data_IF_439875254510
#
_entry.id   IF_439875254510
#
_cell.length_a   1.000
_cell.length_b   1.000
_cell.length_c   1.000
_cell.angle_alpha   90.00
_cell.angle_beta   90.00
_cell.angle_gamma   90.00
#
_symmetry.space_group_name_H-M   'P 1'
#
loop_
_entity.id
_entity.type
_entity.pdbx_description
1 polymer ?
#
# COMPACT_ATOMS: atom_id res chain seq x y z
N UNK A 1 24.56 7.09 27.51
CA UNK A 1 25.13 6.35 29.19
C UNK A 1 24.42 6.17 29.82
N UNK A 2 23.95 4.85 30.08
CA UNK A 2 22.92 4.08 30.61
C UNK A 2 22.40 4.14 32.27
N UNK A 3 21.61 4.67 32.59
CA UNK A 3 21.89 4.97 34.05
C UNK A 3 20.27 4.38 34.81
N UNK A 4 20.34 3.85 35.77
CA UNK A 4 19.04 3.32 36.11
C UNK A 4 18.48 4.29 37.26
N UNK A 5 17.08 3.75 37.75
CA UNK A 5 16.25 4.95 37.77
C UNK A 5 16.81 5.69 39.45
N UNK A 6 17.35 4.66 40.11
CA UNK A 6 18.30 5.35 41.52
C UNK A 6 19.26 6.70 41.39
N UNK A 7 19.53 6.45 40.26
CA UNK A 7 20.66 6.97 40.01
C UNK A 7 20.00 8.83 38.83
N UNK A 8 19.22 8.44 38.66
CA UNK A 8 18.15 9.46 38.05
C UNK A 8 17.71 10.56 39.42
N UNK A 9 17.60 9.65 40.14
CA UNK A 9 16.59 10.81 41.48
C UNK A 9 17.91 10.92 42.40
N UNK A 10 18.99 10.87 42.19
CA UNK A 10 20.13 11.53 42.71
C UNK A 10 21.04 12.66 41.84
N UNK A 11 20.39 12.42 40.71
CA UNK A 11 20.77 13.75 39.54
C UNK A 11 19.81 14.30 39.66
N UNK A 12 18.48 14.52 39.88
CA UNK A 12 17.69 15.45 39.97
C UNK A 12 17.89 16.60 41.03
N UNK A 13 18.15 15.56 42.02
CA UNK A 13 19.11 16.74 43.33
C UNK A 13 20.11 17.66 43.39
N UNK A 14 21.13 17.22 42.46
CA UNK A 14 21.96 18.00 42.01
C UNK A 14 21.90 19.25 41.71
N UNK A 15 22.42 20.39 42.34
CA UNK A 15 22.06 21.34 42.25
C UNK A 15 23.17 21.79 41.12
N UNK A 16 23.99 20.97 40.03
CA UNK A 16 24.54 21.81 38.59
C UNK A 16 23.76 20.99 37.63
N UNK A 17 22.77 20.41 37.81
CA UNK A 17 22.18 19.64 36.87
C UNK A 17 20.58 20.21 36.34
N UNK A 18 20.52 20.89 34.93
CA UNK A 18 19.75 21.77 34.51
C UNK A 18 18.61 21.21 34.26
N UNK A 19 18.39 19.68 33.56
CA UNK A 19 17.22 18.84 33.27
C UNK A 19 17.79 17.00 32.77
N UNK A 20 16.48 16.68 32.92
CA UNK A 20 16.97 15.01 32.77
C UNK A 20 15.94 14.62 31.76
N UNK A 21 16.02 14.22 30.68
CA UNK A 21 15.13 13.57 29.56
C UNK A 21 15.42 12.33 29.22
N UNK A 22 14.85 11.61 28.96
CA UNK A 22 14.90 9.96 28.00
C UNK A 22 15.41 10.25 27.12
N UNK A 23 16.99 9.60 26.86
CA UNK A 23 16.96 9.23 25.26
C UNK A 23 15.70 8.55 24.43
N UNK A 24 15.22 9.68 23.77
CA UNK A 24 14.23 9.38 23.19
C UNK A 24 14.90 9.04 21.12
N UNK A 25 14.15 7.81 20.97
CA UNK A 25 14.88 7.13 19.63
C UNK A 25 14.05 7.80 18.61
N UNK A 26 14.43 8.54 18.03
CA UNK A 26 13.93 9.42 17.12
C UNK A 26 13.65 8.73 15.93
N UNK A 27 12.96 8.10 15.38
CA UNK A 27 12.60 7.57 14.36
C UNK A 27 12.45 8.49 12.88
N UNK A 28 12.60 8.57 12.12
CA UNK A 28 12.57 9.21 10.66
C UNK A 28 11.06 8.61 10.46
N UNK A 29 10.30 9.70 9.75
CA UNK A 29 8.84 9.00 9.73
C UNK A 29 9.10 8.17 8.37
N UNK A 30 7.95 6.90 8.17
CA UNK A 30 7.68 6.37 7.13
C UNK A 30 8.07 7.59 5.67
N UNK A 31 8.43 6.93 4.32
CA UNK A 31 8.70 7.95 3.14
C UNK A 31 7.69 7.05 2.32
N UNK A 32 7.12 7.39 1.35
CA UNK A 32 6.87 7.34 0.29
C UNK A 32 7.84 7.08 -0.58
N UNK A 33 8.53 6.21 -1.37
CA UNK A 33 9.76 6.84 -2.23
C UNK A 33 8.93 7.23 -3.64
N UNK A 34 10.05 7.72 -4.41
CA UNK A 34 9.59 8.33 -5.82
C UNK A 34 9.09 7.09 -6.99
N UNK A 35 9.81 5.72 -6.72
CA UNK A 35 9.61 4.73 -7.67
C UNK A 35 8.24 4.24 -7.02
N UNK A 36 7.50 4.01 -5.90
CA UNK A 36 6.17 3.51 -5.81
C UNK A 36 5.20 4.98 -5.99
N UNK A 37 5.42 5.77 -5.99
CA UNK A 37 4.69 7.03 -6.43
C UNK A 37 4.73 6.80 -8.30
N UNK A 38 5.66 6.53 -8.65
CA UNK A 38 5.77 6.86 -10.15
C UNK A 38 5.22 5.47 -10.65
N UNK A 39 4.62 4.17 -9.90
CA UNK A 39 3.77 3.27 -10.19
C UNK A 39 2.45 3.25 -9.77
N UNK A 40 2.18 4.63 -9.15
CA UNK A 40 1.06 4.88 -8.44
C UNK A 40 0.73 3.85 -7.32
N UNK A 41 1.57 2.76 -6.46
CA UNK A 41 1.03 2.47 -5.66
C UNK A 41 0.32 2.78 -4.24
N UNK A 42 0.30 4.21 -4.18
CA UNK A 42 -0.48 4.64 -3.26
C UNK A 42 -2.00 4.82 -3.30
N UNK A 43 -2.58 4.84 -4.50
CA UNK A 43 -3.75 4.97 -4.84
C UNK A 43 -4.38 3.53 -4.99
N UNK A 44 -3.08 2.36 -5.29
CA UNK A 44 -3.62 0.92 -4.49
C UNK A 44 -4.21 0.88 -3.34
N UNK A 45 -2.82 1.44 -2.71
CA UNK A 45 -3.86 0.90 -1.05
C UNK A 45 -4.57 1.86 -1.02
N UNK A 46 -4.50 2.52 -1.41
CA UNK A 46 -5.87 3.74 -1.25
C UNK A 46 -7.33 3.14 -1.69
N UNK A 47 -7.15 2.42 -2.76
CA UNK A 47 -8.33 1.34 -2.60
C UNK A 47 -8.29 -0.23 -2.14
N UNK A 48 -7.68 -0.42 -1.31
CA UNK A 48 -7.44 -1.64 -0.23
C UNK A 48 -6.96 -2.39 -0.71
N UNK A 49 -6.29 -2.47 -1.71
CA UNK A 49 -4.90 -3.46 -2.34
C UNK A 49 -4.01 -3.42 -2.12
N UNK A 50 -3.27 -4.40 -1.45
CA UNK A 50 -2.06 -4.16 -0.73
C UNK A 50 -0.80 -5.43 -0.68
N UNK A 51 -1.32 -6.50 -1.81
CA UNK A 51 -0.82 -7.67 -1.82
C UNK A 51 -1.16 -8.92 -1.28
N UNK A 52 -2.40 -8.82 -0.49
CA UNK A 52 -2.65 -9.58 0.57
C UNK A 52 -2.93 -10.54 0.08
N UNK A 53 -2.43 -11.77 0.71
CA UNK A 53 -2.89 -13.73 0.22
C UNK A 53 -1.99 -14.05 -0.89
N UNK A 54 -0.92 -13.12 -0.98
CA UNK A 54 -0.09 -13.48 -2.59
C UNK A 54 1.21 -14.32 -1.66
N UNK A 55 1.81 -15.11 -2.57
CA UNK A 55 2.92 -15.56 -2.01
C UNK A 55 4.33 -15.19 -3.32
N UNK A 56 5.00 -14.54 -2.38
CA UNK A 56 6.27 -13.97 -3.77
C UNK A 56 7.41 -14.54 -3.37
N UNK A 57 7.97 -15.32 -3.86
CA UNK A 57 9.83 -16.11 -3.62
C UNK A 57 10.52 -15.03 -4.46
N UNK A 58 11.32 -14.70 -2.98
CA UNK A 58 12.63 -14.04 -3.65
C UNK A 58 13.75 -14.62 -4.37
N UNK A 59 14.13 -14.93 -5.32
CA UNK A 59 15.29 -15.97 -5.37
C UNK A 59 16.44 -15.05 -5.71
N UNK A 60 17.28 -14.93 -4.59
CA UNK A 60 18.34 -13.32 -4.60
C UNK A 60 19.22 -14.45 -3.16
N UNK A 61 20.00 -13.31 -2.81
CA UNK A 61 21.24 -13.34 -1.55
C UNK A 61 20.68 -13.76 -0.19
N UNK A 62 18.73 -14.35 -0.12
CA UNK A 62 18.53 -14.07 0.97
C UNK A 62 17.80 -13.18 1.63
N UNK A 63 17.12 -13.16 2.66
CA UNK A 63 16.44 -11.45 3.26
C UNK A 63 16.88 -11.54 4.83
N UNK A 64 17.45 -10.59 5.38
CA UNK A 64 17.81 -10.15 6.26
C UNK A 64 16.64 -9.88 7.79
N UNK A 65 16.50 -10.34 8.97
CA UNK A 65 15.76 -9.70 9.71
C UNK A 65 15.35 -8.30 10.06
N UNK A 66 15.03 -7.65 9.38
CA UNK A 66 14.14 -6.50 9.32
C UNK A 66 13.33 -5.83 10.21
N UNK A 67 13.19 -4.99 10.79
CA UNK A 67 12.11 -3.98 11.73
C UNK A 67 10.82 -3.66 10.63
N UNK A 68 10.71 -3.52 9.66
CA UNK A 68 10.30 -3.14 8.54
C UNK A 68 9.67 -4.11 7.03
N UNK A 69 10.69 -5.35 7.64
CA UNK A 69 10.04 -6.74 6.55
C UNK A 69 9.41 -7.63 7.27
N UNK A 70 8.32 -8.57 6.67
CA UNK A 70 7.88 -9.92 7.64
C UNK A 70 8.18 -10.84 6.60
N UNK A 71 8.87 -11.91 7.05
CA UNK A 71 9.76 -12.86 6.30
C UNK A 71 8.41 -14.00 6.60
N UNK A 72 7.57 -15.02 5.90
CA UNK A 72 6.62 -15.73 5.73
C UNK A 72 7.28 -17.05 6.08
N UNK A 73 8.64 -17.38 5.31
CA UNK A 73 9.81 -18.66 5.21
C UNK A 73 10.40 -18.04 4.18
N UNK A 74 11.59 -19.21 4.21
CA UNK A 74 12.51 -19.36 3.17
C UNK A 74 13.23 -20.93 3.04
N UNK A 75 14.37 -21.26 2.34
CA UNK A 75 15.19 -21.98 2.09
C UNK A 75 16.40 -21.51 1.70
N UNK A 76 17.59 -21.48 2.14
CA UNK A 76 18.93 -22.11 1.48
C UNK A 76 18.96 -22.61 0.65
N UNK A 77 19.42 -22.25 -0.68
CA UNK A 77 20.11 -23.69 -1.87
C UNK A 77 21.82 -23.42 -2.08
N UNK A 78 22.77 -22.48 -1.35
CA UNK A 78 23.68 -22.34 -1.19
C UNK A 78 24.26 -23.38 -0.09
N UNK A 79 25.71 -23.81 -1.20
CA UNK A 79 26.23 -24.95 0.20
C UNK A 79 26.78 -25.27 1.69
N UNK A 80 27.07 -23.52 1.75
CA UNK A 80 28.04 -22.80 2.81
C UNK A 80 27.31 -22.77 3.97
N UNK A 81 25.42 -22.77 3.77
CA UNK A 81 24.93 -22.29 5.39
C UNK A 81 23.40 -22.95 4.41
N UNK A 82 22.55 -23.27 5.58
CA UNK A 82 21.22 -23.86 5.31
C UNK A 82 20.28 -22.58 5.88
N UNK A 83 20.73 -21.20 6.24
CA UNK A 83 20.36 -20.05 6.84
C UNK A 83 19.59 -19.01 5.42
N UNK A 84 18.56 -19.18 5.45
CA UNK A 84 18.04 -18.15 4.44
C UNK A 84 18.50 -16.81 4.75
N UNK A 85 19.20 -16.56 5.85
CA UNK A 85 19.22 -15.09 6.47
C UNK A 85 20.20 -14.19 5.14
N UNK A 86 20.19 -12.90 4.80
CA UNK A 86 20.75 -12.53 3.77
C UNK A 86 22.53 -12.00 4.67
N UNK A 87 23.39 -12.36 3.53
CA UNK A 87 24.81 -12.00 4.09
C UNK A 87 25.66 -11.41 3.36
N UNK A 88 24.45 -10.50 1.79
CA UNK A 88 25.42 -9.82 0.96
C UNK A 88 24.52 -8.68 1.03
N UNK A 89 22.80 -8.68 1.59
CA UNK A 89 22.14 -7.02 0.84
C UNK A 89 21.11 -7.29 0.43
N UNK A 90 21.36 -7.25 -0.79
CA UNK A 90 20.99 -7.51 -2.04
C UNK A 90 19.45 -7.50 -2.32
N UNK A 91 19.38 -9.13 -1.75
CA UNK A 91 17.89 -9.59 -1.30
C UNK A 91 17.01 -8.76 -0.48
N UNK A 92 17.96 -8.65 0.57
CA UNK A 92 16.87 -7.72 1.36
C UNK A 92 16.57 -6.42 0.91
N UNK A 93 16.91 -5.72 0.28
CA UNK A 93 16.78 -4.73 -0.28
C UNK A 93 15.28 -4.79 -1.86
N UNK A 94 15.76 -6.17 -2.24
CA UNK A 94 14.65 -6.60 -3.22
C UNK A 94 13.36 -7.05 -2.48
N UNK A 95 13.48 -7.47 -1.39
CA UNK A 95 12.02 -8.05 -0.78
C UNK A 95 11.77 -6.81 -0.15
N UNK A 96 12.03 -5.56 0.61
CA UNK A 96 11.69 -3.99 0.99
C UNK A 96 11.21 -3.21 0.01
N UNK A 97 11.61 -3.66 -1.47
CA UNK A 97 10.62 -2.93 -2.39
C UNK A 97 9.48 -3.60 -3.01
N UNK A 98 9.47 -4.85 -2.68
CA UNK A 98 8.24 -5.35 -2.69
C UNK A 98 6.99 -5.49 -1.12
N UNK A 99 7.76 -5.38 0.01
CA UNK A 99 6.74 -5.48 0.85
C UNK A 99 7.12 -4.59 2.35
N UNK A 100 7.72 -4.37 2.16
CA UNK A 100 7.90 -3.36 3.37
C UNK A 100 7.18 -2.64 3.73
N UNK A 101 6.48 -2.49 4.95
CA UNK A 101 5.58 -2.96 5.93
C UNK A 101 4.82 -1.37 5.61
N UNK A 102 4.01 -0.86 5.96
CA UNK A 102 2.97 0.57 5.74
C UNK A 102 2.71 0.57 7.18
N UNK A 103 3.55 1.08 7.97
CA UNK A 103 3.31 1.60 9.27
C UNK A 103 4.32 2.94 9.44
N UNK A 104 5.10 3.24 10.63
CA UNK A 104 5.31 4.67 11.11
C UNK A 104 6.70 5.05 10.66
N UNK A 105 7.55 3.66 10.53
CA UNK A 105 9.13 3.98 10.16
C UNK A 105 9.13 3.53 8.62
N UNK A 106 10.32 3.99 8.71
CA UNK A 106 11.26 3.18 6.85
C UNK A 106 10.28 3.67 5.35
N UNK A 107 10.46 2.82 5.00
CA UNK A 107 9.84 2.55 3.35
C UNK A 107 8.41 1.99 3.25
N UNK A 108 7.70 1.69 2.03
CA UNK A 108 6.54 1.00 2.00
C UNK A 108 7.12 0.36 0.50
N UNK A 109 6.81 -1.24 0.62
CA UNK A 109 6.73 -1.59 -0.52
C UNK A 109 5.42 -1.66 -1.38
N UNK A 110 5.49 -1.92 -2.21
CA UNK A 110 4.55 -1.96 -3.85
C UNK A 110 3.45 -2.88 -3.17
N UNK A 111 3.70 -3.98 -2.64
CA UNK A 111 2.69 -4.67 -1.95
C UNK A 111 3.07 -5.19 -0.98
N UNK A 112 2.42 -4.29 0.63
CA UNK A 112 2.98 -4.38 1.59
C UNK A 112 2.74 -5.40 2.51
N UNK A 113 1.61 -6.11 2.34
CA UNK A 113 1.27 -7.33 2.84
C UNK A 113 1.29 -8.28 2.23
N UNK A 114 1.64 -8.46 1.28
CA UNK A 114 2.30 -10.04 0.53
C UNK A 114 3.16 -10.22 1.60
N UNK A 115 3.24 -12.09 1.21
CA UNK A 115 3.78 -13.29 1.87
C UNK A 115 4.96 -13.43 1.20
N UNK A 116 6.00 -12.78 1.36
CA UNK A 116 7.76 -13.03 1.20
C UNK A 116 8.26 -14.30 1.56
N UNK A 117 8.70 -15.06 0.41
CA UNK A 117 9.52 -16.21 0.97
C UNK A 117 11.48 -15.75 0.55
N UNK A 118 11.54 -16.14 1.41
CA UNK A 118 13.39 -15.79 1.09
C UNK A 118 13.78 -16.46 0.78
N UNK A 119 14.13 -17.04 -0.87
CA UNK A 119 14.96 -18.33 -1.43
C UNK A 119 16.47 -17.64 -1.74
N UNK A 120 17.25 -18.45 -0.61
CA UNK A 120 18.41 -17.90 -0.75
C UNK A 120 19.45 -18.78 -1.91
N UNK A 121 19.61 -18.55 -3.20
CA UNK A 121 20.36 -19.35 -4.49
C UNK A 121 21.60 -18.11 -4.70
N UNK A 122 22.03 -17.40 -3.86
CA UNK A 122 23.24 -16.37 -4.06
C UNK A 122 23.96 -16.46 -2.67
N UNK A 123 25.53 -16.39 -2.78
CA UNK A 123 26.21 -16.46 -1.75
C UNK A 123 26.81 -15.13 -1.61
N UNK A 124 27.88 -14.27 -0.25
CA UNK A 124 27.58 -13.44 0.67
C UNK A 124 28.27 -12.38 -0.52
N UNK A 125 28.52 -12.62 -1.94
CA UNK A 125 29.52 -11.67 -3.03
C UNK A 125 28.61 -11.83 -4.11
N UNK A 126 27.48 -12.11 -4.20
CA UNK A 126 26.29 -11.89 -5.11
C UNK A 126 26.63 -13.00 -6.05
N UNK A 127 27.04 -13.85 -6.22
CA UNK A 127 27.55 -14.82 -7.04
C UNK A 127 26.61 -16.65 -6.58
N UNK A 128 25.95 -16.82 -7.90
CA UNK A 128 25.31 -18.34 -7.60
C UNK A 128 25.71 -19.39 -8.78
N UNK A 129 24.80 -20.10 -8.05
CA UNK A 129 25.32 -21.09 -9.38
C UNK A 129 23.73 -21.63 -10.28
N UNK A 130 23.42 -21.94 -11.08
CA UNK A 130 22.53 -22.40 -12.21
C UNK A 130 22.08 -23.26 -11.28
N UNK A 131 22.63 -24.34 -10.63
CA UNK A 131 21.66 -25.61 -10.10
C UNK A 131 20.86 -25.02 -8.30
N UNK A 132 21.59 -23.84 -8.02
CA UNK A 132 20.75 -23.41 -7.02
C UNK A 132 19.51 -22.56 -6.99
N UNK A 133 19.73 -22.24 -8.44
CA UNK A 133 18.69 -21.10 -8.73
C UNK A 133 17.54 -21.87 -9.24
N UNK A 134 17.86 -23.04 -10.39
CA UNK A 134 16.84 -24.05 -10.92
C UNK A 134 16.50 -24.56 -9.72
N UNK A 135 16.83 -25.25 -8.29
CA UNK A 135 16.41 -25.59 -7.20
C UNK A 135 15.35 -24.82 -6.68
N UNK A 136 15.97 -23.62 -6.51
CA UNK A 136 14.76 -22.74 -5.97
C UNK A 136 13.57 -22.50 -6.55
N UNK A 137 13.73 -22.70 -8.39
CA UNK A 137 12.43 -22.30 -9.24
C UNK A 137 11.50 -23.81 -8.92
N UNK A 138 12.42 -24.87 -8.73
CA UNK A 138 11.43 -26.26 -8.14
C UNK A 138 11.10 -26.38 -7.03
N UNK A 139 11.47 -25.70 -6.03
CA UNK A 139 10.74 -25.25 -4.58
C UNK A 139 9.51 -24.12 -4.88
N UNK A 140 9.91 -23.24 -5.81
CA UNK A 140 8.75 -22.29 -5.43
C UNK A 140 7.01 -23.42 -6.59
N UNK A 141 8.26 -23.88 -7.55
CA UNK A 141 6.44 -25.03 -8.13
C UNK A 141 5.99 -25.59 -7.01
N UNK A 142 7.14 -25.92 -6.01
CA UNK A 142 6.49 -27.46 -5.15
C UNK A 142 5.79 -26.77 -3.85
N UNK A 143 5.76 -25.36 -3.63
CA UNK A 143 4.95 -24.75 -3.07
C UNK A 143 4.09 -23.61 -3.53
N UNK A 144 3.66 -23.66 -4.11
CA UNK A 144 2.94 -23.11 -4.97
C UNK A 144 2.75 -21.79 -4.72
N UNK A 145 3.58 -21.10 -4.95
CA UNK A 145 4.57 -19.42 -5.05
C UNK A 145 3.32 -18.92 -6.18
N UNK A 146 2.50 -17.55 -6.09
CA UNK A 146 2.01 -16.83 -7.43
C UNK A 146 3.27 -16.18 -7.92
N UNK A 147 4.21 -15.28 -7.35
CA UNK A 147 5.45 -14.51 -8.39
C UNK A 147 6.49 -15.39 -7.60
N UNK A 148 7.63 -15.54 -8.62
CA UNK A 148 9.15 -15.67 -8.55
C UNK A 148 9.64 -14.36 -9.19
N UNK A 149 10.37 -13.15 -8.23
CA UNK A 149 11.06 -12.57 -8.21
C UNK A 149 12.71 -12.79 -8.40
N UNK A 150 13.46 -12.97 -9.93
CA UNK A 150 14.48 -12.89 -9.94
C UNK A 150 15.33 -11.92 -10.12
N UNK A 151 15.71 -10.94 -9.29
CA UNK A 151 16.93 -9.99 -9.43
C UNK A 151 18.32 -10.26 -10.00
N UNK A 152 18.61 -11.11 -10.90
CA UNK A 152 19.85 -11.59 -11.04
C UNK A 152 19.38 -11.63 -12.61
N UNK A 153 20.83 -12.12 -13.41
CA UNK A 153 20.60 -12.79 -14.86
C UNK A 153 22.18 -13.13 -15.22
N UNK A 154 22.19 -14.00 -16.51
CA UNK A 154 23.66 -14.57 -17.07
C UNK A 154 23.71 -13.69 -18.55
N UNK A 155 24.80 -13.79 -19.24
CA UNK A 155 24.64 -13.56 -20.81
C UNK A 155 24.30 -15.17 -21.48
N UNK A 156 24.29 -16.05 -20.73
CA UNK A 156 24.40 -17.85 -21.09
C UNK A 156 22.83 -18.18 -21.47
N UNK A 157 22.70 -18.66 -22.34
CA UNK A 157 21.23 -19.38 -22.16
C UNK A 157 21.98 -21.10 -22.12
N UNK A 158 20.64 -21.18 -20.98
CA UNK A 158 20.96 -22.68 -20.54
C UNK A 158 19.42 -23.42 -20.83
N UNK A 159 19.49 -24.65 -21.01
CA UNK A 159 18.44 -25.43 -21.32
C UNK A 159 17.67 -25.94 -20.22
N UNK A 160 18.56 -25.75 -19.05
CA UNK A 160 17.79 -26.50 -18.16
C UNK A 160 17.18 -25.53 -17.32
N UNK A 161 17.65 -23.86 -17.27
CA UNK A 161 16.86 -23.13 -16.57
C UNK A 161 15.82 -22.63 -17.42
N UNK A 162 15.54 -22.40 -19.05
CA UNK A 162 14.45 -22.48 -19.50
C UNK A 162 13.36 -23.55 -19.75
N UNK A 163 13.78 -25.03 -19.07
CA UNK A 163 12.89 -25.74 -18.67
C UNK A 163 12.14 -25.60 -16.99
N UNK A 164 13.03 -25.28 -16.58
CA UNK A 164 12.29 -24.47 -14.99
C UNK A 164 11.72 -23.64 -14.62
N UNK A 165 11.79 -22.52 -15.80
CA UNK A 165 11.07 -21.25 -15.63
C UNK A 165 10.00 -21.35 -16.49
N UNK A 166 9.63 -22.33 -17.70
CA UNK A 166 8.68 -22.79 -18.30
C UNK A 166 7.68 -23.96 -17.58
N UNK A 167 8.58 -24.85 -16.71
CA UNK A 167 7.36 -25.71 -15.80
C UNK A 167 6.91 -24.44 -14.49
N UNK A 168 7.68 -23.00 -14.03
CA UNK A 168 6.69 -22.69 -13.36
C UNK A 168 5.82 -21.89 -13.78
N UNK A 169 6.13 -21.34 -15.21
CA UNK A 169 4.56 -20.60 -15.84
C UNK A 169 3.73 -21.90 -16.26
N UNK A 170 3.72 -22.76 -16.70
CA UNK A 170 2.80 -23.78 -16.71
C UNK A 170 2.08 -24.86 -15.69
N UNK A 171 2.83 -24.11 -14.17
CA UNK A 171 1.86 -24.62 -13.07
C UNK A 171 1.15 -23.20 -12.56
N UNK A 172 1.17 -22.26 -13.43
CA UNK A 172 0.52 -20.78 -13.48
C UNK A 172 1.44 -19.91 -12.53
N UNK A 173 2.60 -20.35 -12.52
CA UNK A 173 3.92 -19.16 -11.10
C UNK A 173 3.99 -18.09 -12.30
N UNK A 174 4.17 -17.17 -12.11
CA UNK A 174 4.53 -15.76 -13.21
C UNK A 174 6.07 -15.28 -12.68
N UNK A 175 6.63 -15.63 -13.64
CA UNK A 175 8.40 -15.32 -12.80
C UNK A 175 8.84 -14.02 -13.61
N UNK A 176 9.41 -12.98 -12.77
CA UNK A 176 9.46 -11.32 -13.42
C UNK A 176 11.51 -11.84 -13.14
N UNK A 177 12.46 -11.42 -13.85
CA UNK A 177 13.42 -11.16 -13.69
C UNK A 177 14.09 -10.19 -14.69
N UNK A 178 14.81 -9.27 -14.19
CA UNK A 178 16.07 -8.45 -14.19
C UNK A 178 16.90 -8.26 -15.98
N UNK A 179 16.15 -7.09 -16.52
CA UNK A 179 16.89 -7.14 -18.16
C UNK A 179 18.06 -7.53 -18.13
N UNK A 180 18.83 -6.45 -17.09
CA UNK A 180 20.60 -6.51 -17.00
C UNK A 180 20.89 -5.04 -17.06
N UNK A 181 22.37 -4.70 -17.12
CA UNK A 181 22.52 -3.59 -16.41
C UNK A 181 23.78 -3.09 -17.20
N UNK A 182 23.72 -3.38 -18.67
CA UNK A 182 25.12 -3.60 -19.50
C UNK A 182 25.21 -2.90 -20.59
N UNK A 183 24.11 -2.12 -20.62
CA UNK A 183 23.29 -1.06 -21.79
C UNK A 183 23.27 -1.78 -23.10
N UNK A 184 23.27 -3.39 -23.39
CA UNK A 184 22.83 -4.14 -24.17
C UNK A 184 22.03 -5.20 -24.18
N UNK A 185 21.86 -6.24 -24.90
CA UNK A 185 20.84 -6.85 -25.20
C UNK A 185 20.10 -7.73 -23.75
N UNK A 186 18.93 -7.96 -23.74
CA UNK A 186 18.44 -8.82 -22.38
C UNK A 186 19.26 -9.85 -21.98
N UNK A 187 19.58 -10.45 -20.40
CA UNK A 187 20.24 -11.80 -20.03
C UNK A 187 18.87 -12.19 -20.00
N UNK A 188 19.91 -13.63 -19.48
CA UNK A 188 18.87 -15.17 -18.83
C UNK A 188 18.67 -14.78 -17.59
N UNK A 189 17.38 -14.94 -16.81
CA UNK A 189 16.47 -15.60 -17.49
C UNK A 189 15.57 -14.88 -18.17
N UNK A 190 15.64 -13.59 -17.99
CA UNK A 190 14.65 -12.51 -18.47
C UNK A 190 13.99 -12.37 -20.15
N UNK A 191 15.23 -12.76 -21.01
CA UNK A 191 15.03 -13.29 -22.28
C UNK A 191 13.88 -14.45 -22.71
N UNK A 192 14.04 -14.78 -21.82
CA UNK A 192 12.77 -16.27 -22.14
C UNK A 192 11.47 -15.59 -22.39
N UNK A 193 10.63 -16.32 -23.15
CA UNK A 193 9.12 -16.29 -23.21
C UNK A 193 8.60 -16.08 -22.01
N UNK A 194 8.33 -17.58 -21.50
CA UNK A 194 7.51 -17.86 -20.22
C UNK A 194 8.20 -16.40 -18.91
N UNK A 195 9.44 -15.45 -19.20
CA UNK A 195 9.88 -14.55 -18.09
C UNK A 195 8.73 -13.37 -18.44
N UNK A 196 8.55 -12.73 -17.64
CA UNK A 196 8.66 -11.46 -17.67
C UNK A 196 9.92 -10.77 -17.46
N UNK A 197 10.31 -10.04 -18.62
CA UNK A 197 11.91 -9.36 -18.78
C UNK A 197 11.26 -7.82 -18.41
N UNK A 198 12.32 -7.38 -17.09
CA UNK A 198 12.31 -5.97 -16.59
C UNK A 198 13.12 -4.83 -16.93
N UNK A 199 12.93 -3.92 -17.82
CA UNK A 199 13.96 -2.87 -18.11
C UNK A 199 13.68 -1.83 -16.87
N UNK A 200 15.43 -0.89 -16.31
CA UNK A 200 15.33 -0.13 -15.59
C UNK A 200 14.93 1.45 -15.96
N UNK A 201 13.87 2.18 -15.32
CA UNK A 201 13.63 3.43 -15.52
C UNK A 201 14.48 4.54 -14.39
N UNK A 202 14.75 5.65 -14.65
CA UNK A 202 14.74 6.81 -13.43
C UNK A 202 13.27 7.44 -13.13
N UNK A 203 13.59 8.11 -12.22
CA UNK A 203 12.71 9.66 -11.38
C UNK A 203 11.82 10.07 -12.79
N UNK A 204 12.61 10.65 -13.98
CA UNK A 204 12.19 11.05 -14.83
C UNK A 204 11.30 10.39 -16.17
N UNK A 205 11.23 9.35 -15.53
CA UNK A 205 10.73 8.24 -16.62
C UNK A 205 11.48 8.28 -17.82
N UNK A 206 12.64 8.45 -17.73
CA UNK A 206 13.95 7.92 -18.82
C UNK A 206 14.33 6.58 -18.22
N UNK A 207 14.79 5.54 -19.57
CA UNK A 207 15.57 4.12 -19.70
C UNK A 207 16.73 4.78 -18.71
N UNK A 208 17.17 4.36 -17.63
CA UNK A 208 17.94 3.92 -16.76
C UNK A 208 19.52 3.88 -17.64
N UNK A 209 20.48 4.39 -17.81
CA UNK A 209 21.84 4.42 -18.92
C UNK A 209 22.16 3.30 -18.71
N UNK A 210 22.28 2.45 -17.98
CA UNK A 210 22.68 0.93 -17.43
C UNK A 210 22.05 -0.25 -17.96
N UNK A 211 20.15 0.43 -18.50
CA UNK A 211 19.31 -0.61 -18.66
C UNK A 211 19.82 -1.68 -19.54
N UNK A 212 19.83 -2.71 -19.94
CA UNK A 212 19.42 -3.81 -21.19
C UNK A 212 18.40 -3.38 -22.18
N UNK A 213 18.11 -3.44 -22.99
CA UNK A 213 17.03 -3.14 -23.66
C UNK A 213 16.95 -4.61 -25.06
N UNK A 214 16.02 -4.87 -25.59
CA UNK A 214 15.47 -5.68 -26.30
C UNK A 214 14.10 -5.91 -26.50
N UNK A 215 13.57 -6.70 -27.69
CA UNK A 215 12.31 -7.36 -27.93
C UNK A 215 11.63 -8.08 -26.68
N UNK A 216 12.81 -8.22 -26.08
CA UNK A 216 11.97 -9.36 -25.04
C UNK A 216 11.91 -8.63 -23.82
N UNK A 217 12.16 -7.37 -23.68
CA UNK A 217 11.73 -6.18 -22.46
C UNK A 217 10.16 -6.73 -22.73
N UNK A 218 9.53 -6.57 -21.20
CA UNK A 218 8.03 -7.02 -21.42
C UNK A 218 7.48 -5.48 -20.92
N UNK A 219 7.87 -5.14 -19.79
CA UNK A 219 7.56 -3.63 -19.22
C UNK A 219 8.66 -3.22 -18.44
N UNK A 220 8.32 -2.13 -17.63
CA UNK A 220 9.16 -1.16 -17.43
C UNK A 220 8.99 -0.46 -16.25
N UNK A 221 10.19 -0.31 -15.01
CA UNK A 221 9.82 -0.40 -13.54
C UNK A 221 11.01 0.58 -13.15
N UNK A 222 10.98 1.66 -11.54
CA UNK A 222 12.25 2.22 -11.19
C UNK A 222 13.07 1.35 -10.63
N UNK A 223 14.51 2.18 -11.20
CA UNK A 223 15.16 1.26 -10.84
C UNK A 223 16.46 2.44 -11.11
N UNK A 224 17.07 3.48 -10.64
CA UNK A 224 17.56 4.06 -10.25
C UNK A 224 17.00 4.90 -8.74
N UNK A 225 18.50 4.77 -8.09
CA UNK A 225 18.41 5.59 -6.62
C UNK A 225 17.41 4.93 -6.07
N UNK A 226 16.81 3.83 -5.98
CA UNK A 226 15.76 2.90 -5.21
C UNK A 226 16.14 2.96 -3.79
N UNK A 227 15.68 3.58 -2.67
CA UNK A 227 15.31 3.77 -1.40
C UNK A 227 14.74 2.34 -0.93
N UNK A 228 15.05 1.27 -0.21
CA UNK A 228 14.76 0.00 0.43
C UNK A 228 15.41 -0.41 1.46
N UNK A 229 14.76 -1.37 1.62
CA UNK A 229 15.57 -1.96 3.24
C UNK A 229 16.62 -2.59 3.30
N UNK A 230 17.93 -2.62 4.01
CA UNK A 230 19.24 -3.11 4.07
C UNK A 230 18.96 -4.38 4.79
N UNK A 231 20.49 -5.19 4.62
CA UNK A 231 20.69 -6.28 5.77
C UNK A 231 21.06 -5.77 6.94
N UNK A 232 21.39 -4.64 7.29
CA UNK A 232 22.19 -3.73 8.36
C UNK A 232 20.73 -3.45 9.54
N UNK A 233 19.83 -3.43 9.12
CA UNK A 233 18.45 -3.60 9.61
C UNK A 233 18.13 -1.49 9.57
N UNK A 234 18.62 -1.26 8.71
CA UNK A 234 18.57 0.94 8.27
C UNK A 234 18.26 0.81 6.72
N UNK A 235 18.16 1.54 6.18
CA UNK A 235 17.91 1.83 4.60
C UNK A 235 19.19 2.11 3.96
N UNK A 236 18.69 2.11 2.12
CA UNK A 236 20.15 2.12 1.50
C UNK A 236 19.30 2.17 0.47
N UNK A 237 20.20 3.15 -0.43
CA UNK A 237 20.01 3.51 -2.18
C UNK A 237 20.81 2.58 -2.96
N UNK A 238 19.48 1.59 -4.17
CA UNK A 238 20.78 0.97 -5.10
C UNK A 238 19.87 0.94 -6.32
N UNK A 239 20.85 1.06 -7.30
CA UNK A 239 20.53 1.24 -9.15
C UNK A 239 20.58 0.19 -9.41
N UNK A 240 19.80 -0.26 -10.07
CA UNK A 240 19.88 -1.82 -11.43
C UNK A 240 18.47 -1.68 -11.82
N UNK A 241 18.53 -2.68 -12.59
CA UNK A 241 17.30 -3.47 -13.55
C UNK A 241 16.48 -4.82 -12.17
N UNK A 242 17.82 -5.42 -10.75
CA UNK A 242 17.34 -5.43 -9.84
C UNK A 242 16.46 -5.16 -8.80
N UNK A 243 16.38 -3.31 -9.65
CA UNK A 243 15.48 -2.98 -8.35
C UNK A 243 14.18 -2.44 -9.11
N UNK A 244 14.26 -2.55 -10.53
CA UNK A 244 12.94 -2.63 -11.16
C UNK A 244 12.13 -3.52 -11.36
N UNK A 245 12.64 -4.90 -11.31
CA UNK A 245 11.74 -6.33 -10.82
C UNK A 245 11.47 -6.48 -10.41
N UNK A 246 11.49 -6.02 -8.64
CA UNK A 246 10.37 -5.88 -7.51
C UNK A 246 9.27 -5.55 -7.64
N UNK A 247 9.55 -4.11 -8.29
CA UNK A 247 7.92 -2.95 -8.69
C UNK A 247 6.81 -4.12 -9.31
N UNK A 248 7.41 -5.07 -10.22
CA UNK A 248 6.57 -6.09 -11.27
C UNK A 248 5.96 -7.15 -10.49
N UNK A 249 7.17 -7.61 -9.51
CA UNK A 249 6.29 -8.22 -8.40
C UNK A 249 5.45 -7.99 -7.78
N UNK A 250 5.44 -7.03 -6.78
CA UNK A 250 4.35 -6.31 -6.00
C UNK A 250 3.27 -6.04 -7.12
N UNK A 251 3.25 -5.59 -8.25
CA UNK A 251 2.12 -5.23 -8.86
C UNK A 251 1.26 -6.43 -9.57
N UNK A 252 1.88 -7.50 -9.64
CA UNK A 252 1.34 -8.90 -9.79
C UNK A 252 0.99 -9.35 -8.94
N UNK A 253 1.61 -9.05 -7.26
CA UNK A 253 0.22 -9.48 -6.49
C UNK A 253 -0.40 -8.55 -6.07
N UNK A 254 -0.51 -7.39 -6.53
CA UNK A 254 -1.97 -6.48 -6.17
C UNK A 254 -2.76 -6.66 -7.53
N UNK A 255 -2.48 -6.93 -8.41
CA UNK A 255 -3.65 -7.51 -9.28
C UNK A 255 -3.94 -9.20 -8.88
N UNK A 256 -3.27 -9.88 -8.39
CA UNK A 256 -4.06 -11.60 -7.84
C UNK A 256 -4.95 -11.27 -6.85
N UNK A 257 -4.49 -9.92 -6.18
CA UNK A 257 -5.35 -9.77 -4.96
C UNK A 257 -6.66 -9.54 -5.19
N UNK A 258 -6.36 -8.01 -6.33
CA UNK A 258 -7.55 -7.67 -7.21
C UNK A 258 -8.14 -9.40 -7.83
N UNK A 259 -7.84 -10.21 -8.70
CA UNK A 259 -8.94 -11.26 -8.38
C UNK A 259 -7.98 -12.71 -8.68
N UNK A 260 -8.34 -13.03 -7.37
CA UNK A 260 -7.52 -14.03 -7.10
C UNK A 260 -7.89 -14.97 -7.78
N UNK A 261 -8.65 -15.18 -8.90
CA UNK A 261 -9.28 -16.29 -10.35
C UNK A 261 -8.54 -16.00 -11.07
N UNK A 262 -7.60 -15.06 -11.38
CA UNK A 262 -6.49 -14.67 -12.41
C UNK A 262 -5.93 -15.68 -12.06
N UNK A 263 -6.16 -16.83 -13.97
CA UNK A 263 -4.74 -16.94 -14.32
C UNK A 263 -3.12 -16.74 -14.29
N UNK A 264 -1.76 -16.84 -14.45
CA UNK A 264 -0.89 -16.46 -15.03
C UNK A 264 -1.06 -15.57 -16.16
N UNK A 265 -2.10 -16.20 -17.63
CA UNK A 265 -1.86 -15.48 -18.63
C UNK A 265 -2.71 -14.17 -18.47
N UNK A 266 -3.90 -14.43 -17.54
CA UNK A 266 -4.25 -13.17 -17.15
C UNK A 266 -4.03 -12.00 -16.48
N UNK A 267 -3.23 -12.29 -15.44
CA UNK A 267 -2.54 -11.65 -14.70
C UNK A 267 -1.50 -10.54 -15.81
N UNK A 268 -0.83 -11.62 -16.48
CA UNK A 268 0.35 -11.01 -17.55
C UNK A 268 -0.62 -10.17 -18.60
N UNK A 269 -1.76 -10.16 -19.01
CA UNK A 269 -2.50 -9.30 -19.74
C UNK A 269 -2.94 -8.55 -18.78
N UNK A 270 -3.15 -8.76 -17.79
CA UNK A 270 -3.69 -7.13 -16.94
C UNK A 270 -2.72 -5.98 -16.48
N UNK A 271 -1.31 -6.41 -16.55
CA UNK A 271 0.13 -6.26 -16.44
C UNK A 271 0.27 -5.11 -17.17
N UNK A 272 -0.05 -6.03 -18.33
CA UNK A 272 -0.12 -5.22 -20.04
C UNK A 272 -0.82 -3.78 -20.17
N UNK A 273 -1.99 -3.93 -19.23
CA UNK A 273 -3.04 -2.74 -19.61
C UNK A 273 -3.04 -1.84 -18.73
N UNK A 274 -2.13 -2.33 -17.51
CA UNK A 274 -1.85 -1.28 -16.37
C UNK A 274 -0.40 -0.93 -16.48
N UNK A 275 -0.06 0.01 -17.55
CA UNK A 275 0.88 0.45 -17.99
C UNK A 275 1.07 2.04 -18.44
N UNK A 276 1.98 2.71 -17.99
CA UNK A 276 2.27 4.11 -18.56
C UNK A 276 2.97 3.68 -19.94
N UNK A 277 2.46 4.39 -21.30
CA UNK A 277 2.84 3.96 -22.12
C UNK A 277 4.44 5.22 -22.65
N UNK A 278 5.86 4.76 -22.72
CA UNK A 278 6.24 5.34 -22.65
C UNK A 278 7.01 5.52 -23.51
N UNK A 279 8.03 6.05 -24.58
CA UNK A 279 9.25 6.00 -25.80
C UNK A 279 8.27 6.18 -27.00
N UNK A 280 8.38 4.97 -28.07
CA UNK A 280 7.15 4.79 -29.17
C UNK A 280 6.10 3.61 -28.56
N UNK A 281 5.01 4.51 -29.18
CA UNK A 281 3.46 3.71 -29.00
C UNK A 281 3.23 2.78 -29.52
N UNK A 282 2.74 2.24 -28.29
CA UNK A 282 2.66 0.58 -28.53
C UNK A 282 4.07 -0.16 -27.31
N UNK A 283 3.88 -1.71 -27.51
CA UNK A 283 5.59 -2.59 -27.03
C UNK A 283 6.62 -2.25 -28.34
N UNK A 284 8.19 -1.61 -27.24
CA UNK A 284 8.98 -1.07 -27.88
C UNK A 284 9.85 -1.96 -26.66
N UNK A 285 11.38 -2.04 -27.77
CA UNK A 285 12.60 -2.52 -26.90
C UNK A 285 12.86 -1.98 -25.69
N UNK A 286 12.86 -1.19 -25.16
CA UNK A 286 13.43 -0.09 -24.31
C UNK A 286 12.24 -0.50 -22.85
N UNK A 287 10.84 0.27 -23.18
CA UNK A 287 10.22 0.26 -21.99
C UNK A 287 9.37 -1.10 -22.00
N UNK A 288 9.33 -1.61 -23.41
CA UNK A 288 8.10 -3.13 -22.88
C UNK A 288 6.83 -2.45 -23.63
N UNK A 289 5.91 -2.94 -23.04
CA UNK A 289 4.81 -2.07 -23.21
C UNK A 289 4.62 -0.84 -22.73
N UNK A 290 5.29 -0.40 -21.50
CA UNK A 290 5.11 0.66 -20.64
C UNK A 290 5.72 0.60 -19.25
N UNK A 291 5.88 1.66 -18.62
CA UNK A 291 6.24 2.19 -17.18
C UNK A 291 4.70 1.17 -16.36
N UNK A 292 4.83 0.38 -16.10
CA UNK A 292 4.07 -0.48 -14.76
C UNK A 292 2.98 0.49 -13.79
N UNK A 293 1.89 0.16 -13.95
CA UNK A 293 0.91 1.42 -13.11
C UNK A 293 -0.01 0.07 -12.16
N UNK A 294 -0.17 0.13 -10.62
CA UNK A 294 -0.80 -0.79 -9.82
C UNK A 294 -1.75 -0.40 -10.11
N UNK A 295 -2.37 -1.77 -10.09
CA UNK A 295 -4.25 -1.60 -10.14
C UNK A 295 -4.89 -0.67 -9.17
N UNK A 296 -5.94 -0.36 -9.22
CA UNK A 296 -6.70 0.33 -8.46
C UNK A 296 -8.05 -0.52 -8.02
N UNK A 297 -8.73 -0.75 -7.12
CA UNK A 297 -10.34 -1.17 -7.08
C UNK A 297 -10.95 -0.46 -7.50
N UNK A 298 -12.07 -0.68 -8.60
CA UNK A 298 -12.58 -0.10 -9.16
C UNK A 298 -13.89 0.20 -7.84
N UNK A 299 -13.77 1.41 -7.32
CA UNK A 299 -14.60 1.60 -6.09
C UNK A 299 -16.48 2.13 -6.72
N UNK A 300 -16.81 1.02 -6.88
CA UNK A 300 -18.54 1.28 -6.94
C UNK A 300 -18.94 2.42 -6.34
N UNK A 301 -18.86 3.72 -7.08
CA UNK A 301 -19.30 5.48 -6.90
C UNK A 301 -20.36 4.84 -5.81
N UNK A 302 -21.35 3.64 -5.72
CA UNK A 302 -22.15 3.58 -4.34
C UNK A 302 -21.78 3.09 -3.08
N UNK A 303 -20.72 2.30 -3.08
CA UNK A 303 -19.88 1.94 -1.57
C UNK A 303 -19.29 2.92 -0.98
N UNK A 304 -19.32 4.81 -1.36
CA UNK A 304 -19.04 5.94 -0.48
C UNK A 304 -19.87 5.70 0.15
N UNK A 305 -19.34 5.82 1.52
CA UNK A 305 -20.43 6.06 2.90
C UNK A 305 -21.48 6.85 2.17
N UNK A 306 -22.31 6.68 1.74
CA UNK A 306 -23.44 7.44 2.12
C UNK A 306 -23.91 8.43 3.25
N UNK A 307 -23.54 9.34 3.66
CA UNK A 307 -23.94 9.69 4.55
C UNK A 307 -25.56 10.00 4.30
N UNK A 308 -26.08 9.23 5.19
CA UNK A 308 -27.30 9.51 4.96
C UNK A 308 -28.07 10.48 5.79
N UNK A 309 -29.59 11.23 5.35
CA UNK A 309 -30.01 11.74 6.37
C UNK A 309 -30.24 11.61 7.55
N UNK A 310 -29.59 12.74 8.58
CA UNK A 310 -30.29 12.41 10.06
C UNK A 310 -31.42 11.69 10.76
N UNK A 311 -31.70 10.66 11.40
CA UNK A 311 -32.98 10.41 11.51
C UNK A 311 -34.13 11.37 12.36
N UNK A 312 -35.24 11.26 12.34
CA UNK A 312 -36.66 11.92 12.56
C UNK A 312 -35.73 12.17 14.44
N UNK A 313 -36.09 14.04 14.63
CA UNK A 313 -35.77 14.43 16.00
C UNK A 313 -36.33 13.36 17.38
N UNK A 314 -36.07 12.90 18.25
CA UNK A 314 -36.98 12.09 19.28
C UNK A 314 -37.21 13.21 19.99
N UNK A 315 -38.14 13.00 20.98
CA UNK A 315 -38.61 13.91 22.63
C UNK A 315 -38.86 15.09 21.85
N UNK A 316 -38.74 15.50 20.98
CA UNK A 316 -39.12 16.75 20.24
C UNK A 316 -40.69 17.40 21.31
N UNK A 317 -40.57 18.39 22.51
CA UNK A 317 -41.32 18.84 23.04
C UNK A 317 -41.43 20.44 23.66
N UNK A 318 -42.58 21.00 24.09
CA UNK A 318 -42.61 22.06 24.38
C UNK A 318 -42.51 22.03 26.27
N UNK A 319 -41.36 22.38 26.65
CA UNK A 319 -41.10 22.52 28.27
C UNK A 319 -41.66 23.72 28.92
N UNK A 320 -41.95 25.10 28.26
CA UNK A 320 -42.89 26.12 28.73
C UNK A 320 -43.23 26.42 27.81
N UNK A 321 -44.36 27.12 28.31
CA UNK A 321 -45.41 27.89 27.49
C UNK A 321 -46.04 28.60 28.25
N UNK A 322 -46.03 29.74 27.81
CA UNK A 322 -46.45 31.21 27.98
C UNK A 322 -47.20 32.03 27.34
N UNK A 323 -47.78 33.54 27.68
CA UNK A 323 -48.58 34.27 27.20
C UNK A 323 -47.25 35.03 25.76
N UNK A 324 -45.58 35.29 25.94
CA UNK A 324 -44.91 35.84 25.05
C UNK A 324 -43.83 34.64 24.60
N UNK A 325 -43.85 33.43 25.27
CA UNK A 325 -43.00 32.56 24.93
C UNK A 325 -43.10 31.31 24.77
N UNK A 326 -42.61 30.09 24.09
CA UNK A 326 -42.46 28.79 24.25
C UNK A 326 -40.75 28.25 24.25
N UNK A 327 -40.56 27.30 25.31
CA UNK A 327 -39.31 26.67 24.98
C UNK A 327 -39.27 25.20 24.94
N UNK A 328 -38.80 25.28 23.90
CA UNK A 328 -38.59 23.57 23.03
C UNK A 328 -37.20 22.98 23.17
N UNK A 329 -37.51 21.76 23.67
CA UNK A 329 -36.14 20.72 23.88
C UNK A 329 -36.50 19.48 22.74
N UNK A 330 -35.26 18.53 22.26
CA UNK A 330 -35.39 17.60 21.69
C UNK A 330 -33.82 16.88 22.02
N UNK A 331 -33.97 15.49 21.97
CA UNK A 331 -32.43 15.02 22.06
C UNK A 331 -31.76 14.97 20.85
N UNK A 332 -30.01 15.03 21.12
CA UNK A 332 -28.85 14.83 19.95
C UNK A 332 -29.41 13.95 19.12
N UNK A 333 -29.21 13.72 18.03
CA UNK A 333 -29.01 12.65 16.67
C UNK A 333 -28.00 12.51 16.52
N UNK A 334 -27.15 11.01 16.17
CA UNK A 334 -26.31 11.17 15.62
C UNK A 334 -26.14 11.54 13.85
N UNK A 335 -24.90 11.79 13.52
CA UNK A 335 -24.69 12.74 11.98
C UNK A 335 -25.24 13.75 11.80
N UNK A 336 -26.07 14.82 13.15
CA UNK A 336 -26.72 15.74 12.80
C UNK A 336 -26.13 17.19 12.84
N UNK A 337 -25.95 17.59 11.58
CA UNK A 337 -24.90 18.92 12.09
C UNK A 337 -25.61 20.18 12.24
N UNK A 338 -27.06 20.04 11.99
CA UNK A 338 -28.04 21.32 12.85
C UNK A 338 -29.82 20.41 12.78
N UNK A 339 -30.64 21.17 13.67
CA UNK A 339 -31.22 21.28 13.97
C UNK A 339 -32.36 22.70 13.06
N UNK A 340 -33.71 22.44 12.70
CA UNK A 340 -34.38 23.71 11.80
C UNK A 340 -35.56 23.37 12.75
N UNK A 341 -36.25 24.12 13.06
CA UNK A 341 -37.62 24.31 14.08
C UNK A 341 -38.65 25.15 13.29
N UNK A 342 -39.78 24.95 12.54
CA UNK A 342 -40.60 25.44 11.50
C UNK A 342 -42.12 25.82 12.91
N UNK A 343 -42.62 27.45 12.87
CA UNK A 343 -43.72 27.10 13.40
C UNK A 343 -44.89 27.22 12.09
N UNK A 344 -46.19 26.94 11.92
CA UNK A 344 -47.20 26.73 10.84
C UNK A 344 -46.40 27.07 9.36
N UNK A 345 -45.29 26.42 9.40
CA UNK A 345 -44.29 26.27 8.42
C UNK A 345 -43.72 27.44 8.22
N UNK A 346 -43.18 28.21 8.85
CA UNK A 346 -42.46 29.48 9.33
C UNK A 346 -40.83 29.10 9.81
N UNK A 347 -39.85 29.10 9.54
CA UNK A 347 -38.60 28.69 10.28
C UNK A 347 -38.38 29.50 11.44
N UNK A 348 -38.73 29.58 12.42
CA UNK A 348 -38.20 30.09 13.67
C UNK A 348 -36.79 30.36 14.47
N UNK A 349 -36.33 29.22 13.68
CA UNK A 349 -34.86 28.26 14.58
C UNK A 349 -34.28 27.82 13.32
N UNK A 350 -32.82 28.02 13.08
CA UNK A 350 -31.77 27.01 12.44
C UNK A 350 -30.38 27.42 13.36
N UNK A 351 -29.91 25.90 14.21
CA UNK A 351 -28.58 25.64 14.78
C UNK A 351 -28.02 24.77 15.20
N UNK A 352 -27.19 24.51 16.24
CA UNK A 352 -26.85 23.22 16.76
C UNK A 352 -27.44 22.75 17.96
N UNK A 353 -27.52 23.71 18.95
CA UNK A 353 -28.35 23.88 20.09
C UNK A 353 -29.20 22.67 19.66
N UNK A 354 -29.38 22.04 21.40
CA UNK A 354 -30.70 21.29 21.60
C UNK A 354 -32.38 21.83 22.31
N UNK A 355 -32.00 23.10 22.19
CA UNK A 355 -33.09 23.88 22.73
C UNK A 355 -33.52 24.99 22.11
N UNK A 356 -34.59 25.71 21.67
CA UNK A 356 -34.93 27.00 21.69
C UNK A 356 -35.81 27.69 21.98
N UNK A 357 -36.01 29.02 22.17
CA UNK A 357 -36.96 29.54 22.94
C UNK A 357 -37.73 30.79 21.72
N UNK A 358 -38.68 30.49 21.72
CA UNK A 358 -39.85 31.64 20.34
C UNK A 358 -40.46 32.16 21.32
N UNK A 359 -39.81 33.56 20.58
CA UNK A 359 -40.54 34.71 21.81
C UNK A 359 -41.25 35.57 21.05
N UNK A 360 -41.72 35.10 19.29
CA UNK A 360 -42.79 35.81 18.79
C UNK A 360 -44.01 35.38 18.73
N UNK A 361 -44.05 34.04 20.03
CA UNK A 361 -45.89 33.83 19.81
C UNK A 361 -46.85 34.60 20.35
N UNK A 362 -48.21 34.77 20.19
CA UNK A 362 -49.11 35.55 20.81
C UNK A 362 -49.89 34.74 22.03
N UNK A 363 -50.37 35.45 22.42
CA UNK A 363 -51.90 34.79 23.84
C UNK A 363 -52.77 34.06 23.18
N UNK A 364 -53.29 32.89 23.43
CA UNK A 364 -54.27 32.04 23.17
C UNK A 364 -54.44 31.56 21.44
N UNK A 365 -53.17 31.31 21.24
CA UNK A 365 -53.19 30.69 19.87
C UNK A 365 -52.46 29.28 20.00
N UNK A 366 -52.74 28.38 19.12
CA UNK A 366 -52.33 27.16 19.01
C UNK A 366 -51.72 27.33 17.61
N UNK A 367 -50.23 26.51 17.95
CA UNK A 367 -49.19 26.67 16.92
C UNK A 367 -48.61 25.23 17.01
N UNK A 368 -48.41 24.67 15.45
CA UNK A 368 -47.55 23.79 15.25
C UNK A 368 -46.01 24.12 15.01
N UNK A 369 -45.76 23.27 15.95
CA UNK A 369 -44.08 23.20 15.48
C UNK A 369 -44.29 22.11 15.25
N UNK A 370 -43.25 22.17 14.26
CA UNK A 370 -42.37 20.89 13.41
C UNK A 370 -40.46 21.22 13.48
N UNK A 371 -39.61 20.31 13.82
CA UNK A 371 -38.46 19.69 13.80
C UNK A 371 -37.94 18.97 12.88
N UNK A 372 -36.68 18.91 12.08
CA UNK A 372 -35.84 18.58 11.58
C UNK A 372 -34.79 18.45 12.12
N UNK A 373 -33.38 17.48 11.59
CA UNK A 373 -32.60 17.35 11.57
C UNK A 373 -31.99 17.55 10.57
N UNK A 374 -30.50 18.01 10.36
CA UNK A 374 -30.15 18.07 8.69
C UNK A 374 -28.29 17.87 9.45
N UNK A 375 -27.28 17.64 7.91
CA UNK A 375 -26.03 17.53 7.98
C UNK A 375 -26.08 17.93 6.13
N UNK A 376 -25.07 17.42 5.57
CA UNK A 376 -24.33 18.11 4.46
C UNK A 376 -25.12 17.48 3.33
N UNK A 377 -25.76 15.98 3.75
CA UNK A 377 -27.09 15.17 3.02
C UNK A 377 -28.11 15.75 2.52
N UNK A 378 -28.43 16.79 3.53
CA UNK A 378 -30.10 17.16 3.35
C UNK A 378 -30.54 16.98 5.21
N UNK A 379 -31.61 17.08 5.32
CA UNK A 379 -32.49 16.92 6.15
C UNK A 379 -33.80 15.37 6.09
N UNK A 380 -33.48 15.39 7.64
CA UNK A 380 -34.71 13.91 7.57
C UNK A 380 -35.93 14.54 7.70
N UNK A 381 -36.64 13.41 8.04
CA UNK A 381 -38.00 13.43 8.81
C UNK A 381 -38.59 14.46 9.67
N UNK A 382 -39.36 14.76 9.50
CA UNK A 382 -39.92 15.98 11.09
C UNK A 382 -40.50 15.02 11.98
N UNK A 383 -40.45 15.60 13.43
CA UNK A 383 -40.98 15.37 14.49
C UNK A 383 -41.82 16.46 14.88
N UNK A 384 -43.17 16.59 15.50
CA UNK A 384 -44.00 17.62 15.47
C UNK A 384 -45.01 18.29 16.63
N UNK A 385 -45.36 18.73 17.20
CA UNK A 385 -45.79 18.89 18.23
C UNK A 385 -47.07 20.24 17.81
N UNK A 386 -48.49 19.75 18.80
CA UNK A 386 -49.36 21.33 18.68
C UNK A 386 -49.22 22.17 20.10
N UNK A 387 -48.82 23.10 20.19
CA UNK A 387 -48.43 24.30 21.67
C UNK A 387 -49.92 25.09 21.80
N UNK A 388 -50.26 25.31 22.59
CA UNK A 388 -51.34 26.08 22.99
C UNK A 388 -50.61 27.15 23.50
N UNK A 389 -50.71 28.32 23.61
CA UNK A 389 -50.38 29.59 24.39
C UNK A 389 -51.20 29.92 25.65
N UNK A 390 -50.87 30.20 26.80
CA UNK A 390 -51.86 30.80 27.77
C UNK A 390 -51.91 31.99 27.54
#
# INVERSE_FOLDING_TARGET
MEIDSEKVEQLKKNPNVKSIEPDIKLNIAQSIGYGQEGVNAPESWSSGLTGKGTKVAVIDSGVSTHPDLIVSGGQSFVDYTNSYADDNGHGTHVSGIISAENNDIGVVGVAPDSDIFALKAMDQYGSGYLSDIIEAIDWSVANNMDVINMSLGTTQASSALKSAVNKAYQNGILVVAAAGNESSSVNYPAKYSSVIAVSATDENNKLAYFSNYGQEVEVSAPGTNILSTSSLGDYENMSGTSMATPFVAGQLSLLKELDPTYTAVQLREELHKNVLDLGTAGKDKFYGYGLIQAPVKSVNPEESEVVSTPVTPSNFKATKVTNRYVTLNWDSIDNATYYQVTRDNVVVYKGSNLTFTDTSVSRYKTYLYKIVAGNESGTGDSASITVKTR
#
